data_IF_313908644419
#
_entry.id   IF_313908644419
#
_cell.length_a   1.000
_cell.length_b   1.000
_cell.length_c   1.000
_cell.angle_alpha   90.00
_cell.angle_beta   90.00
_cell.angle_gamma   90.00
#
_symmetry.space_group_name_H-M   'P 1'
#
loop_
_entity.id
_entity.type
_entity.pdbx_description
1 polymer ?
#
# COMPACT_ATOMS: atom_id res chain seq x y z
N UNK A 1 -8.89 -26.37 -12.79
CA UNK A 1 -8.80 -24.98 -11.73
C UNK A 1 -9.08 -23.83 -12.83
N UNK A 2 -10.00 -22.91 -12.35
CA UNK A 2 -10.07 -21.85 -12.12
C UNK A 2 -8.95 -21.16 -11.22
N UNK A 3 -7.78 -20.06 -12.48
CA UNK A 3 -7.24 -18.99 -11.85
C UNK A 3 -8.11 -17.94 -11.29
N UNK A 4 -8.91 -17.71 -10.44
CA UNK A 4 -9.39 -16.51 -9.68
C UNK A 4 -8.15 -15.37 -9.62
N UNK A 5 -7.41 -15.13 -10.74
CA UNK A 5 -6.94 -13.82 -10.19
C UNK A 5 -7.80 -12.30 -9.85
N UNK A 6 -8.03 -12.25 -8.39
CA UNK A 6 -8.77 -11.08 -8.13
C UNK A 6 -6.90 -10.03 -7.85
N UNK A 7 -7.15 -9.36 -8.71
CA UNK A 7 -6.03 -8.46 -8.97
C UNK A 7 -7.17 -7.20 -8.41
N UNK A 8 -6.46 -6.77 -7.21
CA UNK A 8 -7.22 -5.56 -6.26
C UNK A 8 -6.11 -5.08 -5.85
N UNK A 9 -5.97 -3.47 -6.74
CA UNK A 9 -4.30 -2.65 -6.49
C UNK A 9 -3.73 -2.47 -5.55
N UNK A 10 -2.13 -3.23 -5.51
CA UNK A 10 -1.72 -3.11 -4.20
C UNK A 10 -0.04 -2.36 -5.53
N UNK A 11 -0.39 -1.03 -4.39
CA UNK A 11 1.04 0.00 -4.96
C UNK A 11 2.31 -0.81 -4.40
N UNK A 12 3.25 -0.24 -4.95
CA UNK A 12 4.95 -0.51 -4.33
C UNK A 12 5.37 0.34 -3.27
N UNK A 13 6.56 -0.05 -2.31
CA UNK A 13 7.44 0.81 -2.04
C UNK A 13 8.39 1.21 -2.47
N UNK A 14 8.86 2.43 -1.70
CA UNK A 14 10.13 3.51 -2.12
C UNK A 14 10.92 3.27 -0.77
N UNK A 15 12.64 2.79 -0.89
CA UNK A 15 13.23 2.71 -0.28
C UNK A 15 13.81 4.29 -0.23
N UNK A 16 14.47 4.79 0.92
CA UNK A 16 15.77 5.44 0.59
C UNK A 16 17.09 5.01 0.77
N UNK A 17 17.59 5.50 -0.58
CA UNK A 17 19.45 5.60 -0.84
C UNK A 17 19.92 5.41 0.59
N UNK A 18 20.56 4.19 1.21
CA UNK A 18 21.77 4.79 2.15
C UNK A 18 23.21 4.49 1.32
N UNK A 19 24.11 5.37 1.34
CA UNK A 19 25.33 5.05 1.06
C UNK A 19 25.99 4.24 1.66
N UNK A 20 26.57 3.05 1.72
CA UNK A 20 27.66 2.23 2.68
C UNK A 20 28.59 2.50 1.79
N UNK A 21 29.41 3.53 2.84
CA UNK A 21 30.78 3.75 2.67
C UNK A 21 31.62 2.57 3.50
N UNK A 22 31.96 1.16 2.51
CA UNK A 22 32.82 0.31 3.15
C UNK A 22 34.65 1.13 3.47
N UNK A 23 34.85 0.84 4.76
CA UNK A 23 35.93 1.12 5.12
C UNK A 23 36.85 -0.08 5.00
N UNK A 24 37.46 -0.39 4.35
CA UNK A 24 38.43 -1.56 4.53
C UNK A 24 40.00 -0.57 4.14
N UNK A 25 40.87 -0.88 5.31
CA UNK A 25 42.21 -0.60 5.58
C UNK A 25 42.53 -1.46 4.52
N UNK A 26 43.89 -0.54 3.35
CA UNK A 26 45.01 -1.11 2.94
C UNK A 26 45.99 -0.10 2.99
N UNK A 27 47.26 -0.63 3.65
CA UNK A 27 48.64 0.28 3.37
C UNK A 27 48.85 0.08 2.26
N UNK A 28 49.31 1.04 1.41
CA UNK A 28 51.07 0.99 0.72
C UNK A 28 51.42 2.25 -0.15
N UNK A 29 52.52 2.55 0.09
CA UNK A 29 53.57 2.92 -0.12
C UNK A 29 53.01 5.11 -0.63
N UNK A 30 54.00 5.52 -0.02
CA UNK A 30 54.44 6.86 -0.40
C UNK A 30 55.46 7.15 -1.39
N UNK A 31 54.74 7.63 -2.25
CA UNK A 31 55.75 8.59 -2.93
C UNK A 31 55.25 10.25 -3.40
N UNK A 32 56.02 11.55 -2.63
CA UNK A 32 55.69 12.54 -2.41
C UNK A 32 56.21 13.50 -3.95
N UNK A 33 55.54 14.24 -4.55
CA UNK A 33 55.75 15.13 -5.54
C UNK A 33 54.88 16.51 -4.92
N UNK A 34 55.33 17.57 -5.22
CA UNK A 34 55.17 18.80 -4.00
C UNK A 34 54.37 19.80 -5.09
N UNK A 35 53.68 20.51 -5.24
CA UNK A 35 53.27 22.41 -5.60
C UNK A 35 53.02 22.46 -6.84
N UNK A 36 52.27 23.01 -6.74
CA UNK A 36 51.58 24.48 -5.86
C UNK A 36 49.73 25.25 -5.53
N UNK A 37 49.41 25.55 -4.95
CA UNK A 37 48.10 25.70 -4.64
C UNK A 37 47.77 27.41 -5.68
N UNK A 38 46.39 27.56 -6.54
CA UNK A 38 46.06 28.58 -6.61
C UNK A 38 44.77 29.17 -6.05
N UNK A 39 44.65 29.72 -5.11
CA UNK A 39 43.77 30.63 -4.88
C UNK A 39 43.12 31.45 -5.51
N UNK A 40 41.49 31.01 -5.75
CA UNK A 40 40.78 32.27 -6.07
C UNK A 40 39.62 32.44 -5.63
N UNK A 41 39.57 33.52 -4.57
CA UNK A 41 38.46 33.79 -4.09
C UNK A 41 37.49 33.97 -4.77
N UNK A 42 36.04 33.88 -4.19
CA UNK A 42 35.09 34.33 -4.73
C UNK A 42 33.92 33.94 -3.14
N UNK A 43 34.16 34.97 -2.43
CA UNK A 43 33.53 34.76 -1.04
C UNK A 43 31.85 35.33 -1.28
N UNK A 44 30.73 34.33 -0.59
CA UNK A 44 29.23 35.03 0.11
C UNK A 44 28.40 35.45 -1.55
N UNK A 45 27.42 34.48 -1.17
CA UNK A 45 26.20 35.19 -1.38
C UNK A 45 25.25 34.07 -1.03
N UNK A 46 24.12 34.61 -0.33
CA UNK A 46 22.88 34.05 0.19
C UNK A 46 22.58 32.79 0.87
N UNK A 47 22.71 32.23 2.06
CA UNK A 47 21.86 31.69 2.71
C UNK A 47 20.54 31.99 2.70
N UNK A 48 19.65 31.57 2.34
CA UNK A 48 18.04 31.50 2.58
C UNK A 48 16.78 31.58 1.55
N UNK A 49 16.34 29.92 1.48
CA UNK A 49 14.98 29.90 1.36
C UNK A 49 14.69 28.09 0.98
N UNK A 50 14.66 27.79 2.25
CA UNK A 50 13.71 26.88 2.81
C UNK A 50 12.44 26.97 2.64
N UNK A 51 11.97 27.53 1.76
CA UNK A 51 10.42 28.07 1.69
C UNK A 51 9.78 26.50 2.16
N UNK A 52 8.99 26.86 3.47
CA UNK A 52 7.95 26.11 3.50
C UNK A 52 7.49 25.43 2.35
N UNK A 53 6.84 23.99 2.33
CA UNK A 53 5.36 23.68 1.43
C UNK A 53 4.91 23.91 1.24
N UNK A 54 4.17 25.40 1.18
CA UNK A 54 3.15 25.61 0.75
C UNK A 54 2.31 25.01 0.47
N UNK A 55 1.16 24.31 0.54
CA UNK A 55 0.28 23.95 -0.23
C UNK A 55 0.12 24.24 -1.67
N UNK A 56 0.27 23.81 -2.65
CA UNK A 56 0.01 23.98 -4.04
C UNK A 56 -1.64 24.40 -3.47
N UNK A 57 -1.71 25.92 -4.68
CA UNK A 57 -3.15 26.03 -4.76
C UNK A 57 -4.40 25.29 -4.94
N UNK A 58 -5.30 24.93 -4.08
CA UNK A 58 -6.37 23.81 -5.23
C UNK A 58 -6.92 24.26 -6.04
N UNK A 59 -6.57 24.29 -7.51
CA UNK A 59 -7.71 24.14 -8.48
C UNK A 59 -6.37 23.49 -10.18
N UNK A 60 -5.60 22.32 -9.93
CA UNK A 60 -4.91 22.07 -11.19
C UNK A 60 -5.49 21.08 -11.52
N UNK A 61 -5.64 20.14 -10.17
CA UNK A 61 -6.15 18.68 -10.26
C UNK A 61 -7.61 18.55 -10.50
N UNK A 62 -8.23 19.17 -10.20
CA UNK A 62 -10.11 19.20 -9.88
C UNK A 62 -9.80 19.36 -11.68
N UNK A 63 -9.64 20.40 -12.06
CA UNK A 63 -10.18 20.41 -13.75
C UNK A 63 -9.32 19.79 -14.66
N UNK A 64 -8.10 18.34 -14.34
CA UNK A 64 -8.12 17.92 -15.29
C UNK A 64 -8.96 16.70 -15.17
N UNK A 65 -9.91 16.63 -13.94
CA UNK A 65 -10.77 15.65 -13.76
C UNK A 65 -11.89 15.76 -15.18
N UNK A 66 -12.13 17.06 -15.72
CA UNK A 66 -13.17 17.65 -16.59
C UNK A 66 -12.41 16.98 -18.04
N UNK A 67 -11.28 16.72 -18.22
CA UNK A 67 -10.65 16.24 -19.79
C UNK A 67 -11.20 14.81 -19.77
N UNK A 68 -11.89 14.37 -18.95
CA UNK A 68 -12.50 13.08 -19.20
C UNK A 68 -13.78 12.88 -19.00
N UNK A 69 -14.91 12.05 -20.28
CA UNK A 69 -16.19 12.10 -19.75
C UNK A 69 -16.79 10.70 -20.02
N UNK A 70 -16.97 10.44 -18.29
CA UNK A 70 -17.27 9.29 -18.11
C UNK A 70 -18.52 8.70 -18.54
N UNK A 71 -19.97 9.63 -19.64
CA UNK A 71 -20.64 9.44 -19.83
C UNK A 71 -20.58 8.84 -21.32
N UNK A 72 -19.42 8.93 -21.93
CA UNK A 72 -19.40 8.54 -23.14
C UNK A 72 -19.56 6.62 -23.66
N UNK A 73 -20.51 6.54 -24.11
CA UNK A 73 -20.25 5.09 -24.21
C UNK A 73 -19.49 4.12 -24.50
N UNK A 74 -19.03 3.17 -24.64
CA UNK A 74 -17.71 2.31 -24.26
C UNK A 74 -17.15 2.48 -25.71
N UNK A 75 -17.75 2.23 -26.76
CA UNK A 75 -17.85 2.75 -28.15
C UNK A 75 -17.00 3.66 -28.73
N UNK A 76 -16.95 4.54 -27.82
CA UNK A 76 -16.95 6.48 -28.53
C UNK A 76 -15.62 6.48 -27.24
N UNK A 77 -15.40 5.78 -26.53
CA UNK A 77 -14.46 6.23 -25.10
C UNK A 77 -13.09 6.32 -25.67
N UNK A 78 -12.38 6.92 -25.18
CA UNK A 78 -10.93 7.01 -25.47
C UNK A 78 -10.22 6.79 -23.91
N UNK A 79 -8.76 6.47 -24.19
CA UNK A 79 -8.24 6.18 -22.68
C UNK A 79 -7.97 8.14 -21.74
N UNK A 80 -8.04 7.41 -20.73
CA UNK A 80 -7.96 8.36 -19.95
C UNK A 80 -6.60 9.43 -20.35
N UNK A 81 -7.24 11.28 -20.49
CA UNK A 81 -5.67 11.85 -20.67
C UNK A 81 -4.23 11.50 -20.01
N UNK A 82 -3.22 12.01 -20.65
CA UNK A 82 -2.17 11.31 -20.00
C UNK A 82 -1.44 12.54 -19.02
N UNK A 83 -2.30 13.32 -18.61
CA UNK A 83 -1.71 14.26 -17.35
C UNK A 83 -2.18 13.70 -16.06
N UNK A 84 -3.05 12.68 -16.24
CA UNK A 84 -3.69 11.50 -15.08
C UNK A 84 -2.75 10.17 -14.95
N UNK A 85 -2.13 10.22 -15.67
CA UNK A 85 -0.73 9.44 -15.13
C UNK A 85 0.66 10.04 -14.62
N UNK A 86 0.64 11.42 -14.98
CA UNK A 86 1.81 11.76 -15.23
C UNK A 86 2.27 13.35 -14.09
N UNK A 87 1.13 13.63 -14.24
CA UNK A 87 0.59 15.34 -13.07
C UNK A 87 0.61 14.76 -11.78
N UNK A 88 1.75 15.11 -11.29
CA UNK A 88 1.43 14.70 -9.38
C UNK A 88 0.59 15.54 -8.56
N UNK A 89 -0.05 16.15 -9.24
CA UNK A 89 -1.34 16.95 -8.34
C UNK A 89 -3.23 15.97 -8.69
N UNK A 90 -2.88 15.15 -9.93
CA UNK A 90 -3.74 14.26 -10.14
C UNK A 90 -3.00 13.00 -8.96
N UNK A 91 -2.48 12.40 -8.49
CA UNK A 91 -1.84 11.34 -8.05
C UNK A 91 -2.23 11.78 -6.29
N UNK A 92 -2.14 13.40 -5.90
CA UNK A 92 -2.52 13.47 -4.83
C UNK A 92 -3.90 13.60 -4.65
N UNK A 93 -4.68 13.83 -6.22
CA UNK A 93 -5.82 13.60 -5.87
C UNK A 93 -6.96 12.34 -5.93
N UNK A 94 -6.00 10.63 -6.33
CA UNK A 94 -6.32 10.04 -6.64
C UNK A 94 -5.89 9.38 -5.13
N UNK A 95 -5.05 9.43 -4.55
CA UNK A 95 -4.67 9.12 -3.18
C UNK A 95 -5.45 9.51 -1.88
N UNK A 96 -6.40 10.80 -2.08
CA UNK A 96 -7.66 11.13 -1.52
C UNK A 96 -8.87 10.39 -1.50
N UNK A 97 -8.67 10.63 -2.74
CA UNK A 97 -10.75 10.08 -3.42
C UNK A 97 -10.84 8.74 -3.39
N UNK A 98 -10.02 7.95 -3.85
CA UNK A 98 -10.01 5.86 -4.15
C UNK A 98 -9.21 5.84 -3.09
N UNK A 99 -7.86 5.69 -2.75
CA UNK A 99 -7.27 4.83 -1.83
C UNK A 99 -7.26 5.11 -0.65
N UNK A 100 -7.57 6.38 0.26
CA UNK A 100 -7.80 6.75 1.69
C UNK A 100 -9.51 6.79 1.86
N UNK A 101 -10.07 6.66 1.00
CA UNK A 101 -11.60 6.80 1.67
C UNK A 101 -12.26 5.36 0.70
N UNK A 102 -11.42 4.78 -0.20
CA UNK A 102 -11.83 3.58 -0.20
C UNK A 102 -11.19 2.19 0.43
N UNK A 103 -12.29 1.24 0.53
CA UNK A 103 -11.16 -0.13 1.31
C UNK A 103 -10.38 -0.77 0.69
N UNK A 104 -8.98 -1.44 1.18
CA UNK A 104 -7.91 -1.55 0.55
C UNK A 104 -7.52 -2.74 1.55
N UNK A 105 -7.12 -4.09 0.01
CA UNK A 105 -6.50 -5.64 0.84
C UNK A 105 -4.96 -5.31 1.02
N UNK A 106 -4.80 -4.49 2.48
CA UNK A 106 -3.48 -5.16 2.81
C UNK A 106 -2.15 -5.96 3.47
N UNK A 107 -3.50 -7.65 3.55
CA UNK A 107 -2.51 -8.36 3.76
C UNK A 107 -3.76 -9.80 3.86
N UNK A 108 -3.19 -10.66 4.40
CA UNK A 108 -3.67 -11.68 4.65
C UNK A 108 -4.32 -12.02 6.24
N UNK A 109 -5.02 -12.33 6.69
CA UNK A 109 -6.00 -13.06 7.83
C UNK A 109 -4.94 -14.09 8.47
N UNK A 110 -4.05 -14.99 7.31
CA UNK A 110 -3.19 -16.02 7.95
C UNK A 110 -1.98 -15.17 9.22
N UNK A 111 -1.56 -13.78 8.42
CA UNK A 111 -0.29 -12.93 8.92
C UNK A 111 -0.76 -12.53 10.24
N UNK A 112 -2.31 -12.65 10.96
CA UNK A 112 -2.32 -12.15 11.99
C UNK A 112 -3.14 -13.16 12.77
N UNK A 113 -2.66 -14.63 12.61
CA UNK A 113 -3.48 -15.49 13.23
C UNK A 113 -3.74 -15.89 14.41
N UNK A 114 -2.61 -15.55 15.53
CA UNK A 114 -2.37 -15.70 17.03
C UNK A 114 -2.37 -14.41 17.21
N UNK A 115 -2.77 -14.18 18.47
CA UNK A 115 -2.18 -13.26 19.23
C UNK A 115 -0.84 -12.67 19.62
N UNK A 116 -0.87 -10.92 19.33
CA UNK A 116 0.42 -10.93 19.44
C UNK A 116 1.27 -10.66 17.72
N UNK A 117 0.39 -11.43 17.07
CA UNK A 117 0.94 -11.85 15.51
C UNK A 117 0.59 -10.33 14.83
N UNK A 118 1.91 -9.82 14.40
CA UNK A 118 1.83 -8.11 13.52
C UNK A 118 2.17 -8.35 12.21
N UNK A 119 1.77 -7.35 11.17
CA UNK A 119 2.52 -6.57 9.86
C UNK A 119 2.51 -5.09 9.84
N UNK A 120 3.50 -5.30 9.29
CA UNK A 120 3.66 -3.96 8.52
C UNK A 120 2.98 -3.60 6.97
N UNK A 121 3.27 -2.57 6.83
CA UNK A 121 2.75 -1.83 5.24
C UNK A 121 2.84 -0.38 5.03
N UNK A 122 2.83 0.15 4.19
CA UNK A 122 2.32 1.34 3.63
C UNK A 122 1.27 1.63 2.43
N UNK A 123 0.96 2.55 2.59
CA UNK A 123 0.18 3.10 1.27
C UNK A 123 0.41 4.36 1.16
N UNK A 124 0.45 5.22 0.22
CA UNK A 124 1.36 6.82 -0.26
C UNK A 124 2.30 7.09 0.91
N UNK A 125 1.84 7.64 1.28
CA UNK A 125 2.65 8.74 2.65
C UNK A 125 2.27 7.89 4.16
N UNK A 126 1.32 6.85 4.16
CA UNK A 126 0.80 6.44 5.14
C UNK A 126 1.58 5.25 5.68
N UNK A 127 2.14 4.80 6.83
CA UNK A 127 2.80 4.13 7.27
C UNK A 127 1.99 3.31 8.38
N UNK A 128 1.77 2.05 8.37
CA UNK A 128 0.76 1.24 9.01
C UNK A 128 1.16 0.22 9.84
N UNK A 129 0.36 -0.32 10.92
CA UNK A 129 0.51 -2.07 11.54
C UNK A 129 -1.11 -2.28 11.79
N UNK A 130 -0.64 -3.14 11.46
CA UNK A 130 -1.87 -4.30 11.57
C UNK A 130 -1.47 -5.61 12.93
N UNK A 131 -2.28 -5.55 13.46
CA UNK A 131 -2.06 -6.45 14.66
C UNK A 131 -3.28 -7.29 15.24
N UNK A 132 -3.07 -9.07 16.32
CA UNK A 132 -4.07 -8.93 16.31
C UNK A 132 -3.63 -9.17 18.16
N UNK A 133 -4.60 -8.59 19.16
CA UNK A 133 -4.52 -7.91 20.45
C UNK A 133 -4.79 -9.34 21.06
N UNK A 134 -4.00 -9.72 21.99
CA UNK A 134 -3.92 -10.18 23.63
C UNK A 134 -5.32 -10.79 23.71
N UNK A 135 -6.81 -10.15 23.75
CA UNK A 135 -8.00 -10.61 23.45
C UNK A 135 -8.78 -11.40 22.25
N UNK A 136 -7.82 -10.76 21.01
CA UNK A 136 -7.78 -11.96 19.81
C UNK A 136 -8.72 -10.88 18.80
N UNK A 137 -8.25 -9.75 19.03
CA UNK A 137 -9.03 -8.60 18.23
C UNK A 137 -8.07 -8.16 17.13
N UNK A 138 -8.37 -7.97 15.95
CA UNK A 138 -7.86 -7.89 14.74
C UNK A 138 -7.70 -6.20 14.80
N UNK A 139 -6.66 -5.35 14.77
CA UNK A 139 -6.67 -3.84 15.26
C UNK A 139 -5.56 -3.47 13.82
N UNK A 140 -5.83 -2.26 13.34
CA UNK A 140 -4.75 -1.18 12.93
C UNK A 140 -4.85 0.12 13.44
N UNK A 141 -3.37 0.52 13.39
CA UNK A 141 -3.13 1.76 13.68
C UNK A 141 -2.03 2.66 12.62
N UNK A 142 -1.61 3.75 12.49
CA UNK A 142 -0.89 4.28 11.80
C UNK A 142 0.71 4.19 12.72
N UNK A 143 1.43 3.52 11.82
CA UNK A 143 2.72 2.94 12.58
C UNK A 143 3.76 3.94 12.92
N UNK A 144 3.39 5.04 13.81
CA UNK A 144 3.58 6.87 13.93
C UNK A 144 3.65 6.60 15.66
N UNK A 145 5.35 6.24 16.08
CA UNK A 145 4.95 6.97 17.73
C UNK A 145 4.28 8.56 17.61
N UNK A 146 3.50 8.57 18.73
CA UNK A 146 2.84 10.00 19.21
C UNK A 146 3.67 11.15 19.74
N UNK A 147 5.24 10.52 20.28
CA UNK A 147 5.90 11.72 20.59
C UNK A 147 6.57 12.02 19.54
N UNK A 148 7.48 11.56 18.92
CA UNK A 148 8.45 12.17 17.49
C UNK A 148 8.83 11.67 16.61
N UNK A 149 7.35 11.20 16.13
CA UNK A 149 7.30 10.31 14.83
C UNK A 149 8.28 9.06 14.35
N UNK A 150 8.63 8.53 15.01
CA UNK A 150 9.57 7.08 14.83
C UNK A 150 8.22 5.75 14.81
N UNK A 151 8.64 5.44 13.71
CA UNK A 151 7.81 4.33 13.43
C UNK A 151 8.31 3.18 14.71
N UNK A 152 6.82 2.44 14.76
CA UNK A 152 7.12 1.61 16.19
C UNK A 152 7.08 0.39 15.62
N UNK A 153 6.90 -0.78 14.27
CA UNK A 153 7.42 -1.79 14.52
C UNK A 153 7.64 -1.70 12.61
N UNK A 154 8.37 -2.91 12.56
CA UNK A 154 9.08 -2.96 10.64
C UNK A 154 9.14 -4.33 10.75
N UNK A 155 8.42 -5.27 9.37
CA UNK A 155 8.03 -6.61 8.68
C UNK A 155 6.95 -6.90 9.46
N UNK A 156 7.15 -8.19 9.55
CA UNK A 156 6.14 -8.83 10.52
C UNK A 156 6.89 -9.63 11.58
N UNK A 157 5.66 -10.50 12.30
CA UNK A 157 5.76 -10.87 13.32
C UNK A 157 5.28 -10.94 14.53
N UNK A 158 5.69 -11.17 16.26
CA UNK A 158 4.89 -10.91 17.08
C UNK A 158 5.88 -10.41 18.26
N UNK A 159 4.72 -9.32 18.55
CA UNK A 159 5.07 -8.45 19.62
C UNK A 159 4.05 -8.39 20.78
N UNK A 160 4.45 -8.53 22.09
CA UNK A 160 3.57 -8.44 23.54
C UNK A 160 3.39 -6.51 23.47
N UNK A 161 3.78 -5.62 22.73
CA UNK A 161 3.97 -4.23 22.84
C UNK A 161 4.66 -3.51 21.93
N UNK A 162 4.36 -1.99 21.90
CA UNK A 162 5.04 -1.51 20.75
C UNK A 162 5.91 -0.63 21.62
N UNK A 163 7.01 -0.45 21.43
CA UNK A 163 8.53 0.42 22.01
C UNK A 163 8.99 1.16 21.09
N UNK A 164 8.43 2.31 21.23
CA UNK A 164 9.03 3.45 20.10
C UNK A 164 10.96 3.21 20.50
N UNK A 165 11.32 3.37 19.48
CA UNK A 165 13.15 3.06 19.70
C UNK A 165 13.70 4.18 19.99
N UNK A 166 13.30 5.46 19.89
CA UNK A 166 13.75 6.83 19.89
C UNK A 166 13.67 7.13 21.47
N UNK A 167 12.30 7.19 22.32
CA UNK A 167 12.70 7.72 23.75
C UNK A 167 12.08 6.01 24.47
N UNK A 168 11.50 5.06 23.81
CA UNK A 168 10.74 4.07 24.65
C UNK A 168 9.28 4.11 25.35
N UNK A 169 8.78 5.41 24.57
CA UNK A 169 7.52 5.11 24.69
C UNK A 169 6.52 4.07 24.33
N UNK A 170 5.96 3.10 25.00
CA UNK A 170 5.26 1.83 25.45
C UNK A 170 3.87 1.55 24.86
N UNK A 171 3.10 1.18 23.54
CA UNK A 171 2.06 0.96 23.34
C UNK A 171 1.23 -0.08 23.78
N UNK A 172 -0.04 0.00 23.76
CA UNK A 172 -0.26 -1.47 23.84
C UNK A 172 -0.69 -2.11 22.76
N UNK A 173 -1.13 -3.53 22.26
CA UNK A 173 -1.89 -3.89 21.28
C UNK A 173 -3.21 -3.05 20.32
N UNK A 174 -3.72 -2.84 21.72
CA UNK A 174 -5.05 -2.25 21.46
C UNK A 174 -4.77 -0.51 21.49
N UNK A 175 -3.59 -0.27 21.20
CA UNK A 175 -2.93 0.86 20.62
C UNK A 175 -2.88 2.56 22.28
N UNK A 176 -3.61 2.07 23.21
CA UNK A 176 -3.33 2.45 24.21
C UNK A 176 -1.91 2.93 24.52
N UNK A 177 -1.51 4.29 25.23
CA UNK A 177 -0.09 4.16 25.52
C UNK A 177 -0.12 3.64 26.85
N UNK A 178 0.57 3.24 27.39
CA UNK A 178 1.37 2.05 28.35
C UNK A 178 1.98 3.46 29.62
N UNK A 179 3.01 3.25 28.61
CA UNK A 179 4.17 4.12 29.11
C UNK A 179 5.22 5.42 28.69
N UNK A 180 4.81 6.64 29.12
CA UNK A 180 5.78 7.55 28.38
C UNK A 180 6.70 7.81 29.53
N UNK A 181 7.69 7.87 29.09
CA UNK A 181 9.28 7.85 29.58
C UNK A 181 9.95 8.96 30.31
N UNK A 182 9.93 9.85 31.66
CA UNK A 182 10.48 10.59 32.68
C UNK A 182 9.48 12.13 31.86
N UNK A 183 8.06 11.42 32.15
CA UNK A 183 7.53 12.59 32.10
C UNK A 183 6.99 13.37 33.50
N UNK A 184 7.59 12.60 34.60
CA UNK A 184 7.15 13.46 35.72
C UNK A 184 7.19 14.44 36.05
N UNK A 185 6.24 15.32 36.60
CA UNK A 185 6.34 17.13 36.53
C UNK A 185 6.27 18.02 35.57
N UNK A 186 5.57 17.39 34.57
CA UNK A 186 5.24 17.98 33.19
C UNK A 186 3.64 18.25 33.78
N UNK A 187 3.16 19.47 33.05
CA UNK A 187 1.84 19.87 33.65
C UNK A 187 0.97 19.26 32.35
N UNK A 188 -0.41 18.99 32.68
CA UNK A 188 -1.33 18.66 31.79
C UNK A 188 -0.97 17.45 30.47
N UNK A 189 -0.61 16.20 30.55
CA UNK A 189 0.05 15.57 30.05
C UNK A 189 -0.98 14.35 30.47
N UNK A 190 -1.71 14.06 29.89
CA UNK A 190 -2.72 12.77 30.13
C UNK A 190 -2.31 12.05 29.02
N UNK A 191 -1.49 10.67 29.25
CA UNK A 191 -0.86 9.26 29.24
C UNK A 191 -2.30 8.76 28.22
N UNK A 192 -3.60 8.58 28.53
CA UNK A 192 -5.00 8.54 27.92
C UNK A 192 -5.33 9.31 26.40
N UNK A 193 -4.52 10.71 26.48
CA UNK A 193 -4.73 11.44 24.96
C UNK A 193 -3.48 10.94 24.23
N UNK A 194 -2.71 10.59 24.39
CA UNK A 194 -1.46 10.03 23.51
C UNK A 194 -1.26 8.79 22.97
N UNK A 195 -2.86 8.12 22.67
CA UNK A 195 -2.67 6.26 22.65
C UNK A 195 -2.74 6.46 20.99
N UNK A 196 -2.06 5.35 20.22
CA UNK A 196 -1.84 5.29 18.83
C UNK A 196 -2.72 5.65 17.88
N UNK A 197 -3.02 6.63 16.38
CA UNK A 197 -4.20 6.69 15.82
C UNK A 197 -5.07 5.49 15.39
N UNK A 198 -5.96 4.94 15.42
CA UNK A 198 -6.96 4.26 14.97
C UNK A 198 -6.46 3.74 13.64
N UNK A 199 -6.59 2.90 12.35
CA UNK A 199 -7.06 3.06 11.21
C UNK A 199 -8.31 1.99 11.05
N UNK A 200 -9.26 2.13 10.41
CA UNK A 200 -10.73 1.20 10.40
C UNK A 200 -9.96 -0.04 9.52
N UNK A 201 -10.43 -0.98 10.26
CA UNK A 201 -10.18 -2.57 9.65
C UNK A 201 -11.13 -3.60 9.79
N UNK A 202 -11.07 -4.47 8.27
CA UNK A 202 -12.17 -5.01 8.16
C UNK A 202 -11.67 -6.78 8.02
N UNK A 203 -12.47 -7.55 7.99
CA UNK A 203 -11.40 -8.89 7.18
C UNK A 203 -13.01 -9.35 6.48
N UNK A 204 -12.36 -9.81 5.03
CA UNK A 204 -13.58 -10.70 4.59
C UNK A 204 -12.45 -11.94 3.37
N UNK A 205 -13.09 -13.10 3.84
CA UNK A 205 -12.34 -14.11 3.36
C UNK A 205 -11.14 -14.26 4.21
N UNK A 206 -9.93 -14.41 2.91
CA UNK A 206 -8.72 -14.45 3.55
C UNK A 206 -8.04 -12.69 3.93
N UNK A 207 -8.69 -12.37 3.72
CA UNK A 207 -7.99 -10.59 2.77
C UNK A 207 -8.33 -10.10 4.48
N UNK A 208 -7.40 -8.96 4.72
CA UNK A 208 -7.47 -7.99 5.80
C UNK A 208 -7.74 -6.48 5.18
N UNK A 209 -9.08 -5.79 5.38
CA UNK A 209 -8.93 -4.86 4.67
C UNK A 209 -9.08 -3.22 5.71
N UNK A 210 -8.22 -2.79 5.36
CA UNK A 210 -7.51 -0.89 5.92
C UNK A 210 -8.78 0.23 4.98
N UNK A 211 -9.67 1.38 5.91
CA UNK A 211 -10.10 2.58 5.13
C UNK A 211 -9.09 3.37 5.91
N UNK A 212 -8.72 4.40 5.01
CA UNK A 212 -7.70 5.55 5.53
C UNK A 212 -8.02 6.20 5.81
N UNK A 213 -9.65 6.52 5.94
CA UNK A 213 -10.38 8.10 6.19
C UNK A 213 -9.88 8.69 7.61
N UNK A 214 -9.75 9.49 8.30
CA UNK A 214 -9.68 10.54 9.23
C UNK A 214 -10.64 10.00 10.28
N UNK A 215 -10.16 10.38 11.55
CA UNK A 215 -11.31 10.56 12.07
C UNK A 215 -12.28 9.23 12.61
N UNK A 216 -11.43 8.01 13.17
CA UNK A 216 -11.83 6.83 13.28
C UNK A 216 -11.92 6.75 15.29
N UNK A 217 -13.09 5.87 16.19
CA UNK A 217 -13.10 5.97 16.64
C UNK A 217 -11.75 4.60 17.35
N UNK A 218 -10.80 4.58 18.22
CA UNK A 218 -10.05 3.11 18.35
C UNK A 218 -11.29 1.80 18.89
N UNK A 219 -12.42 2.00 18.92
CA UNK A 219 -13.59 0.88 19.69
C UNK A 219 -14.73 0.60 18.46
N UNK A 220 -14.26 1.92 17.25
CA UNK A 220 -15.32 1.45 16.08
C UNK A 220 -14.72 0.16 15.41
N UNK A 221 -16.00 -0.77 15.73
CA UNK A 221 -16.38 -1.93 15.15
C UNK A 221 -16.60 -1.82 14.01
N UNK A 222 -16.17 -2.56 12.41
CA UNK A 222 -16.93 -2.07 11.23
C UNK A 222 -17.11 -4.15 11.16
N UNK A 223 -18.63 -3.75 10.34
CA UNK A 223 -18.97 -5.29 10.00
C UNK A 223 -18.72 -5.80 8.72
N UNK A 224 -18.20 -6.98 9.12
CA UNK A 224 -17.16 -7.31 7.98
C UNK A 224 -17.88 -7.31 6.27
N UNK A 225 -19.14 -7.60 6.83
CA UNK A 225 -20.20 -7.91 5.87
C UNK A 225 -20.27 -6.15 4.57
N UNK A 226 -20.30 -5.60 5.84
CA UNK A 226 -20.89 -4.15 5.36
C UNK A 226 -19.53 -3.55 4.37
N UNK A 227 -18.22 -3.66 4.97
CA UNK A 227 -16.76 -3.48 3.91
C UNK A 227 -16.75 -3.97 3.11
N UNK A 228 -17.06 -5.63 2.89
CA UNK A 228 -16.97 -6.37 1.91
C UNK A 228 -18.11 -5.98 0.99
N UNK A 229 -18.91 -5.24 1.26
CA UNK A 229 -20.01 -4.90 0.06
C UNK A 229 -19.05 -3.52 -0.43
N UNK A 230 -19.09 -2.55 0.52
CA UNK A 230 -18.41 -1.51 0.02
C UNK A 230 -16.98 -1.45 -0.74
N UNK A 231 -16.03 -2.41 -0.28
CA UNK A 231 -14.80 -2.85 -0.97
C UNK A 231 -14.99 -3.70 -2.40
N UNK A 232 -16.16 -4.40 -2.53
CA UNK A 232 -16.58 -5.59 -3.99
C UNK A 232 -17.93 -4.65 -4.74
N UNK A 233 -18.48 -4.13 -4.17
CA UNK A 233 -19.47 -3.30 -4.95
C UNK A 233 -20.36 -4.62 -5.35
N UNK A 234 -21.04 -4.42 -6.37
CA UNK A 234 -21.97 -5.44 -6.82
C UNK A 234 -21.61 -6.81 -7.23
N UNK A 235 -20.06 -6.93 -7.46
CA UNK A 235 -19.17 -7.91 -7.30
C UNK A 235 -18.89 -9.34 -6.32
N UNK A 236 -19.91 -8.78 -4.72
CA UNK A 236 -19.54 -9.36 -3.63
C UNK A 236 -20.16 -10.70 -3.53
N UNK A 237 -21.46 -10.91 -4.38
CA UNK A 237 -22.52 -12.39 -4.48
C UNK A 237 -21.67 -13.21 -5.35
N UNK A 238 -20.63 -12.24 -6.63
CA UNK A 238 -19.63 -13.21 -7.25
C UNK A 238 -18.65 -13.79 -6.79
N UNK A 239 -18.06 -13.21 -5.66
CA UNK A 239 -17.04 -13.48 -5.09
C UNK A 239 -16.88 -14.16 -4.05
N UNK A 240 -17.83 -14.00 -2.87
CA UNK A 240 -18.42 -14.58 -1.91
C UNK A 240 -18.70 -16.28 -2.49
N UNK A 241 -19.53 -16.03 -3.44
CA UNK A 241 -20.54 -17.49 -3.83
C UNK A 241 -19.58 -18.25 -4.74
N UNK A 242 -18.33 -19.00 -4.34
CA UNK A 242 -17.26 -19.86 -4.98
C UNK A 242 -15.87 -19.19 -5.55
N UNK A 243 -15.49 -17.67 -5.40
CA UNK A 243 -14.17 -17.78 -5.99
C UNK A 243 -13.16 -17.60 -5.13
N UNK A 244 -13.52 -17.08 -3.69
CA UNK A 244 -12.16 -17.26 -2.77
C UNK A 244 -12.21 -18.30 -1.79
N UNK A 245 -11.32 -19.52 -1.73
CA UNK A 245 -11.01 -20.51 -1.07
C UNK A 245 -10.87 -19.85 0.91
N UNK A 246 -12.02 -19.43 1.90
CA UNK A 246 -11.03 -19.52 2.72
C UNK A 246 -10.39 -19.84 3.55
N UNK A 247 -9.69 -20.87 3.25
CA UNK A 247 -8.48 -21.94 3.69
C UNK A 247 -7.40 -21.77 3.35
N UNK A 248 -7.46 -20.64 1.98
CA UNK A 248 -5.93 -20.27 1.75
C UNK A 248 -5.02 -19.69 2.75
N UNK A 249 -3.63 -20.29 3.02
CA UNK A 249 -2.51 -20.16 3.78
C UNK A 249 -1.45 -18.67 3.30
N UNK A 250 -1.05 -18.24 3.87
CA UNK A 250 0.04 -17.62 3.40
C UNK A 250 1.14 -17.90 3.50
N UNK A 251 1.74 -17.93 1.72
CA UNK A 251 3.02 -18.77 1.93
C UNK A 251 3.96 -17.27 1.74
N UNK A 252 3.97 -16.17 1.37
CA UNK A 252 4.95 -15.94 0.82
C UNK A 252 4.54 -13.95 0.39
N UNK A 253 5.11 -12.94 0.10
CA UNK A 253 4.84 -11.87 -0.50
C UNK A 253 6.09 -11.98 -1.26
N UNK A 254 5.92 -11.35 -2.63
CA UNK A 254 6.65 -10.60 -3.61
C UNK A 254 6.45 -9.21 -3.61
N UNK A 255 7.82 -8.24 -3.89
CA UNK A 255 7.28 -7.04 -3.92
C UNK A 255 7.92 -6.71 -5.09
N UNK A 256 8.08 -5.94 -6.13
CA UNK A 256 8.59 -5.30 -7.50
C UNK A 256 8.15 -3.89 -7.47
N UNK A 257 9.18 -3.12 -7.76
CA UNK A 257 9.14 -1.78 -7.72
C UNK A 257 9.18 -1.78 -9.45
N UNK A 258 7.66 -0.91 -9.77
CA UNK A 258 7.27 -1.14 -11.37
C UNK A 258 7.67 1.03 -11.55
N UNK A 259 8.05 1.71 -12.30
CA UNK A 259 8.32 3.10 -12.46
C UNK A 259 7.10 3.25 -13.43
N UNK A 260 6.24 3.28 -13.12
CA UNK A 260 4.72 3.69 -13.95
C UNK A 260 3.80 4.00 -12.73
N UNK A 261 3.00 4.70 -13.22
CA UNK A 261 1.71 5.04 -13.06
C UNK A 261 1.22 3.74 -12.30
N UNK A 262 0.36 3.85 -11.69
CA UNK A 262 -0.59 2.56 -10.92
C UNK A 262 -1.88 2.16 -11.61
N UNK A 263 -2.06 3.38 -12.53
CA UNK A 263 -3.31 2.85 -13.27
C UNK A 263 -3.30 2.17 -14.63
N UNK A 264 -1.96 2.27 -14.76
CA UNK A 264 -0.45 1.93 -16.33
C UNK A 264 -0.88 0.06 -16.03
N UNK A 265 -0.62 -0.39 -14.94
CA UNK A 265 -0.56 -1.51 -14.25
C UNK A 265 -1.97 -1.94 -14.25
N UNK A 266 -2.61 -1.47 -13.66
CA UNK A 266 -4.54 -1.84 -13.75
C UNK A 266 -4.80 -1.98 -15.20
N UNK A 267 -4.75 -0.72 -15.87
CA UNK A 267 -5.21 -0.92 -17.05
C UNK A 267 -4.28 -2.20 -18.58
N UNK A 268 -3.12 -2.42 -18.05
CA UNK A 268 -2.56 -3.89 -18.65
C UNK A 268 -3.36 -4.86 -18.19
N UNK A 269 -3.84 -5.18 -17.05
CA UNK A 269 -5.20 -6.54 -16.50
C UNK A 269 -5.84 -6.21 -16.85
N UNK A 270 -6.79 -5.16 -17.39
CA UNK A 270 -8.07 -4.81 -17.91
C UNK A 270 -8.64 -4.99 -19.40
N UNK A 271 -7.06 -4.31 -19.74
CA UNK A 271 -7.09 -4.78 -21.51
C UNK A 271 -7.56 -6.08 -22.21
N UNK A 272 -8.40 -7.03 -21.19
CA UNK A 272 -9.44 -8.25 -21.77
C UNK A 272 -8.45 -9.20 -22.38
N UNK A 273 -7.10 -9.05 -22.26
CA UNK A 273 -6.36 -10.24 -22.80
C UNK A 273 -5.65 -9.84 -24.06
N UNK A 274 -5.66 -8.56 -24.90
CA UNK A 274 -5.47 -8.31 -25.99
C UNK A 274 -3.97 -8.16 -26.13
N UNK A 275 -3.12 -7.95 -25.21
CA UNK A 275 -1.55 -8.14 -24.74
C UNK A 275 -1.04 -9.46 -25.28
N UNK A 276 -1.93 -10.16 -24.47
CA UNK A 276 -1.56 -12.04 -24.33
C UNK A 276 -0.89 -12.32 -25.42
N UNK A 277 -1.28 -12.72 -26.25
CA UNK A 277 -0.53 -13.33 -27.55
C UNK A 277 0.85 -12.67 -28.05
N UNK A 278 1.13 -11.70 -28.02
CA UNK A 278 2.27 -10.85 -28.43
C UNK A 278 3.18 -10.43 -26.81
N UNK A 279 2.94 -10.41 -26.06
CA UNK A 279 3.58 -9.98 -24.61
C UNK A 279 4.19 -11.54 -24.12
N UNK A 280 3.20 -12.55 -24.13
CA UNK A 280 3.11 -13.60 -23.09
C UNK A 280 2.66 -14.76 -23.97
N UNK A 281 3.49 -15.34 -24.99
CA UNK A 281 3.02 -16.54 -26.10
C UNK A 281 2.97 -17.66 -25.43
N UNK A 282 3.94 -18.22 -24.18
CA UNK A 282 3.62 -19.10 -23.15
C UNK A 282 2.20 -19.33 -22.19
N UNK A 283 1.54 -18.22 -21.96
CA UNK A 283 0.68 -17.90 -21.67
C UNK A 283 -0.69 -18.09 -22.13
N UNK A 284 -0.29 -17.39 -23.64
CA UNK A 284 -1.42 -17.61 -24.51
C UNK A 284 -1.98 -19.11 -24.77
N UNK A 285 -0.60 -19.55 -24.94
CA UNK A 285 -1.38 -20.84 -25.35
C UNK A 285 -2.25 -21.79 -24.26
N UNK A 286 -2.34 -21.33 -23.14
CA UNK A 286 -3.69 -22.16 -22.09
C UNK A 286 -4.55 -21.47 -21.96
N UNK A 287 -4.43 -20.77 -22.68
CA UNK A 287 -5.89 -19.78 -22.59
C UNK A 287 -6.85 -19.68 -23.65
N UNK A 288 -8.06 -19.88 -23.68
CA UNK A 288 -8.81 -19.73 -24.64
C UNK A 288 -9.49 -18.04 -25.10
N UNK A 289 -8.49 -17.16 -25.50
CA UNK A 289 -8.46 -15.86 -25.36
C UNK A 289 -9.49 -15.35 -25.74
N UNK A 290 -10.92 -16.43 -27.19
CA UNK A 290 -12.02 -15.82 -27.89
C UNK A 290 -12.95 -15.95 -26.72
N UNK A 291 -12.95 -16.53 -25.48
CA UNK A 291 -13.78 -17.14 -24.17
C UNK A 291 -13.90 -15.75 -23.40
N UNK A 292 -12.85 -14.77 -23.70
CA UNK A 292 -12.61 -13.61 -22.34
C UNK A 292 -14.24 -12.94 -22.44
N UNK A 293 -14.71 -12.28 -21.26
CA UNK A 293 -15.84 -11.85 -21.01
C UNK A 293 -15.55 -10.94 -19.95
N UNK A 294 -15.57 -9.74 -20.36
CA UNK A 294 -15.83 -8.66 -19.20
C UNK A 294 -17.38 -7.97 -19.14
N UNK A 295 -17.36 -8.20 -17.53
CA UNK A 295 -19.01 -7.93 -17.14
C UNK A 295 -18.67 -6.51 -16.56
N UNK A 296 -19.31 -5.42 -16.56
CA UNK A 296 -19.20 -4.28 -16.22
C UNK A 296 -20.33 -3.70 -15.47
N UNK A 297 -20.20 -3.04 -14.20
CA UNK A 297 -21.12 -2.43 -13.02
C UNK A 297 -21.07 -1.35 -12.93
N UNK A 298 -21.90 -0.32 -13.00
CA UNK A 298 -21.53 0.94 -12.46
C UNK A 298 -20.13 1.67 -11.58
N UNK A 299 -19.92 0.80 -10.53
CA UNK A 299 -18.39 0.89 -9.65
C UNK A 299 -17.65 -0.27 -9.89
N UNK A 300 -18.06 -1.04 -10.70
CA UNK A 300 -16.75 -2.31 -10.33
C UNK A 300 -17.03 -3.22 -12.01
N UNK A 301 -16.26 -4.19 -12.04
CA UNK A 301 -16.21 -4.79 -13.42
C UNK A 301 -15.46 -6.12 -13.03
N UNK A 302 -15.86 -7.53 -13.35
CA UNK A 302 -15.62 -8.57 -13.44
C UNK A 302 -15.18 -9.08 -14.78
N UNK A 303 -13.67 -9.74 -14.53
CA UNK A 303 -13.36 -10.45 -15.76
C UNK A 303 -13.52 -11.92 -15.73
N UNK A 304 -13.70 -12.70 -16.44
CA UNK A 304 -13.50 -14.08 -16.43
C UNK A 304 -13.15 -14.32 -18.06
N UNK A 305 -12.11 -16.22 -17.74
CA UNK A 305 -12.27 -16.84 -18.99
C UNK A 305 -11.96 -18.31 -18.69
N UNK A 306 -12.44 -18.86 -19.77
CA UNK A 306 -12.31 -20.31 -19.51
C UNK A 306 -10.45 -20.80 -19.63
N UNK A 307 -10.32 -21.58 -18.68
CA UNK A 307 -9.43 -22.53 -19.33
C UNK A 307 -9.71 -23.99 -20.37
N UNK A 308 -9.07 -24.18 -21.44
CA UNK A 308 -9.56 -25.80 -21.88
C UNK A 308 -10.06 -27.03 -20.54
N UNK A 309 -10.64 -27.71 -21.04
CA UNK A 309 -10.87 -28.79 -19.87
C UNK A 309 -9.73 -29.42 -20.14
N UNK A 310 -8.74 -29.64 -18.83
CA UNK A 310 -7.62 -30.46 -19.45
C UNK A 310 -7.69 -32.22 -20.24
N UNK A 311 -7.63 -31.90 -21.53
CA UNK A 311 -7.27 -33.19 -21.82
C UNK A 311 -6.12 -34.16 -20.73
N UNK A 312 -6.29 -34.82 -20.00
CA UNK A 312 -5.23 -35.71 -19.16
C UNK A 312 -3.88 -35.29 -19.61
N UNK A 313 -3.14 -34.79 -19.00
CA UNK A 313 -1.77 -34.76 -19.03
C UNK A 313 -1.42 -36.13 -18.70
N UNK A 314 -0.87 -36.92 -20.13
CA UNK A 314 -0.04 -38.28 -19.72
C UNK A 314 0.84 -38.22 -18.90
N UNK A 315 0.35 -39.13 -17.68
CA UNK A 315 1.70 -39.53 -16.41
C UNK A 315 2.50 -40.22 -17.15
N UNK A 316 3.07 -39.69 -17.60
CA UNK A 316 5.03 -39.81 -18.14
C UNK A 316 5.80 -39.88 -16.89
N UNK A 317 5.87 -40.91 -15.70
CA UNK A 317 6.80 -41.27 -14.54
C UNK A 317 8.36 -40.42 -14.63
#
# INVERSE_FOLDING_TARGET
>A
MSMATTMIAIKPLFSPLTHHRSSRNARLHHHTTRMPLSLNRVATRLATSLASAAAAPPSSAESLVDDFDPELPIEEALTPPSSWYTDPSFLDLELDRVFYRGWQAVGCTDQVKSPQDFFTGRLGNVEFVVCRDDNGKIRAFHNVCRHHASLLASGSGKKSCFVCPYHGWTYALNGALLRATRVHGIRNFDVKEFGLIPLKVATWGPFVLLNFEKDVSPDQEVESDIAAKEWTGSCVDILGNNCIDPSLTYLCRREYILECNWKVFCDNYLDGGYHVPYAHKGLASGLKLDSYSTTVWTMDGHKSCTAPRTKEMPRNI
#
